data_IF_728780277394
#
_entry.id   IF_728780277394
#
_cell.length_a   1.000
_cell.length_b   1.000
_cell.length_c   1.000
_cell.angle_alpha   90.00
_cell.angle_beta   90.00
_cell.angle_gamma   90.00
#
_symmetry.space_group_name_H-M   'P 1'
#
loop_
_entity.id
_entity.type
_entity.pdbx_description
1 polymer ?
#
# COMPACT_ATOMS: atom_id res chain seq x y z
N UNK A 1 -6.54 21.11 9.27
CA UNK A 1 -5.62 22.48 9.15
C UNK A 1 -7.06 23.58 9.42
N UNK A 2 -6.45 24.24 10.64
CA UNK A 2 -6.94 25.09 10.92
C UNK A 2 -6.95 26.22 10.15
N UNK A 3 -6.46 25.95 9.12
CA UNK A 3 -6.70 27.47 8.12
C UNK A 3 -5.27 27.21 7.50
N UNK A 4 -5.94 27.65 6.06
CA UNK A 4 -5.18 27.14 4.61
C UNK A 4 -6.10 26.43 3.50
N UNK A 5 -5.31 26.43 2.52
CA UNK A 5 -6.34 25.97 1.01
C UNK A 5 -5.52 25.12 0.37
N UNK A 6 -5.37 24.13 0.32
CA UNK A 6 -5.45 22.75 -0.76
C UNK A 6 -5.58 22.83 -1.84
N UNK A 7 -4.81 23.00 -2.83
CA UNK A 7 -5.08 23.27 -4.50
C UNK A 7 -4.36 22.58 -5.29
N UNK A 8 -4.59 21.39 -6.47
CA UNK A 8 -4.19 21.11 -7.46
C UNK A 8 -3.91 19.66 -7.03
N UNK A 9 -5.31 19.12 -6.09
CA UNK A 9 -5.15 17.72 -5.62
C UNK A 9 -5.90 16.82 -6.84
N UNK A 10 -5.15 15.81 -7.40
CA UNK A 10 -5.46 14.60 -8.35
C UNK A 10 -6.73 14.14 -8.18
N UNK A 11 -7.50 13.83 -8.84
CA UNK A 11 -8.76 13.21 -8.61
C UNK A 11 -8.89 11.86 -8.21
N UNK A 12 -7.51 11.46 -8.45
CA UNK A 12 -7.69 9.71 -8.21
C UNK A 12 -6.21 9.83 -7.25
N UNK A 13 -6.39 9.26 -6.37
CA UNK A 13 -5.47 9.43 -4.89
C UNK A 13 -5.57 7.91 -4.44
N UNK A 14 -4.77 7.17 -4.16
CA UNK A 14 -4.69 6.50 -3.67
C UNK A 14 -4.04 6.09 -2.07
N UNK A 15 -4.60 5.89 -1.35
CA UNK A 15 -3.89 6.09 0.25
C UNK A 15 -3.61 4.46 0.93
N UNK A 16 -2.59 3.57 1.21
CA UNK A 16 -2.07 3.00 2.15
C UNK A 16 -2.29 3.31 3.80
N UNK A 17 -3.18 3.26 4.42
CA UNK A 17 -3.06 3.59 6.10
C UNK A 17 -1.98 2.95 6.61
N UNK A 18 -1.23 3.21 8.00
CA UNK A 18 -0.75 2.54 8.90
C UNK A 18 -1.46 1.12 9.37
N UNK A 19 -2.73 1.20 9.07
CA UNK A 19 -3.45 0.24 9.75
C UNK A 19 -4.06 -0.33 8.02
N UNK A 20 -4.00 -2.01 7.68
CA UNK A 20 -4.64 -2.28 6.69
C UNK A 20 -5.51 -1.92 6.15
N UNK A 21 -7.19 -1.61 7.09
CA UNK A 21 -8.23 -1.43 6.93
C UNK A 21 -8.98 -2.19 5.28
N UNK A 22 -8.49 -3.85 5.42
CA UNK A 22 -9.25 -4.55 4.86
C UNK A 22 -10.69 -4.90 5.22
N UNK A 23 -11.20 -5.52 4.03
CA UNK A 23 -12.99 -5.79 4.33
C UNK A 23 -12.52 -7.77 4.97
N UNK A 24 -12.86 -7.97 6.08
CA UNK A 24 -12.75 -8.74 6.77
C UNK A 24 -13.42 -9.95 6.40
N UNK A 25 -14.64 -10.00 5.71
CA UNK A 25 -15.45 -11.35 5.48
C UNK A 25 -15.36 -11.05 4.11
N UNK A 26 -14.59 -10.75 3.33
CA UNK A 26 -13.72 -11.06 1.77
C UNK A 26 -12.38 -12.10 1.88
N UNK A 27 -12.32 -12.43 0.58
CA UNK A 27 -11.07 -13.50 0.39
C UNK A 27 -9.79 -12.07 0.38
N UNK A 28 -8.54 -12.32 0.50
CA UNK A 28 -7.63 -11.53 -0.20
C UNK A 28 -7.40 -10.80 -1.79
N UNK A 29 -7.92 -11.74 -2.26
CA UNK A 29 -8.37 -11.75 -3.74
C UNK A 29 -9.46 -10.92 -3.78
N UNK A 30 -10.66 -10.77 -2.92
CA UNK A 30 -12.08 -9.69 -3.36
C UNK A 30 -11.12 -8.35 -2.72
N UNK A 31 -10.70 -8.65 -1.71
CA UNK A 31 -9.79 -7.20 -1.24
C UNK A 31 -9.17 -6.07 -2.13
N UNK A 32 -8.53 -7.04 -3.14
CA UNK A 32 -7.21 -6.59 -4.44
C UNK A 32 -8.56 -5.76 -5.30
N UNK A 33 -9.30 -6.82 -5.57
CA UNK A 33 -10.35 -6.29 -6.99
C UNK A 33 -11.27 -5.48 -6.29
N UNK A 34 -11.67 -5.02 -5.17
CA UNK A 34 -12.12 -4.02 -5.03
C UNK A 34 -12.34 -2.35 -5.62
N UNK A 35 -10.63 -2.57 -5.50
CA UNK A 35 -10.56 -1.22 -6.35
C UNK A 35 -10.51 -1.03 -7.93
N UNK A 36 -10.62 -2.06 -8.95
CA UNK A 36 -10.52 -2.71 -9.56
C UNK A 36 -11.74 -2.63 -10.77
N UNK A 37 -11.98 -1.83 -11.94
CA UNK A 37 -12.71 -1.74 -12.41
C UNK A 37 -13.71 -3.25 -12.91
N UNK A 38 -14.87 -2.94 -12.53
CA UNK A 38 -15.99 -4.14 -12.31
C UNK A 38 -16.46 -4.61 -13.91
N UNK A 39 -15.27 -6.05 -14.37
CA UNK A 39 -15.53 -7.12 -15.41
C UNK A 39 -16.52 -7.39 -15.71
N UNK A 40 -17.03 -7.27 -16.92
CA UNK A 40 -18.27 -7.76 -17.72
C UNK A 40 -18.65 -9.13 -18.48
N UNK A 41 -17.38 -9.42 -18.54
CA UNK A 41 -17.20 -10.98 -19.40
C UNK A 41 -16.27 -11.86 -18.86
N UNK A 42 -16.64 -13.13 -18.74
CA UNK A 42 -15.92 -14.27 -18.50
C UNK A 42 -14.56 -13.58 -18.59
N UNK A 43 -13.47 -13.85 -19.67
CA UNK A 43 -12.62 -13.40 -20.16
C UNK A 43 -12.11 -12.47 -19.78
N UNK A 44 -12.68 -11.27 -19.54
CA UNK A 44 -11.93 -9.96 -18.90
C UNK A 44 -11.74 -10.53 -17.55
N UNK A 45 -12.67 -10.91 -16.53
CA UNK A 45 -12.54 -11.53 -15.85
C UNK A 45 -11.24 -11.98 -15.57
N UNK A 46 -10.94 -13.79 -16.41
CA UNK A 46 -9.57 -14.13 -16.35
C UNK A 46 -8.72 -13.29 -16.27
N UNK A 47 -9.01 -12.60 -17.13
CA UNK A 47 -7.62 -12.17 -17.61
C UNK A 47 -7.44 -11.15 -15.82
N UNK A 48 -8.22 -10.43 -15.37
CA UNK A 48 -8.33 -9.29 -13.99
C UNK A 48 -7.53 -10.48 -13.41
N UNK A 49 -8.03 -11.64 -13.04
CA UNK A 49 -7.26 -12.74 -12.14
C UNK A 49 -5.98 -13.29 -12.68
N UNK A 50 -5.61 -13.48 -13.30
CA UNK A 50 -4.08 -13.91 -14.04
C UNK A 50 -3.38 -12.57 -13.73
N UNK A 51 -3.76 -11.25 -13.76
CA UNK A 51 -3.13 -10.07 -13.44
C UNK A 51 -2.73 -10.05 -12.08
N UNK A 52 -3.82 -10.17 -10.95
CA UNK A 52 -3.76 -10.00 -10.16
C UNK A 52 -2.67 -10.78 -9.24
N UNK A 53 -3.35 -12.27 -9.23
CA UNK A 53 -1.97 -13.37 -9.18
C UNK A 53 -0.51 -12.83 -9.91
N UNK A 54 -0.49 -12.59 -10.89
CA UNK A 54 0.79 -12.14 -11.84
C UNK A 54 1.74 -10.95 -10.37
N UNK A 55 0.83 -9.52 -10.33
CA UNK A 55 1.15 -8.64 -9.27
C UNK A 55 1.62 -9.46 -7.56
N UNK A 56 0.36 -10.09 -7.43
CA UNK A 56 0.79 -11.03 -6.51
C UNK A 56 2.12 -11.89 -5.99
N UNK A 57 2.44 -12.60 -6.88
CA UNK A 57 4.03 -13.44 -6.83
C UNK A 57 5.13 -12.37 -6.41
N UNK A 58 4.67 -10.91 -7.58
CA UNK A 58 6.05 -9.93 -6.75
C UNK A 58 6.43 -9.53 -5.73
N UNK A 59 5.46 -9.59 -4.76
CA UNK A 59 5.60 -9.36 -3.29
C UNK A 59 5.14 -10.81 -2.33
N UNK A 60 5.50 -12.10 -2.88
CA UNK A 60 5.35 -13.10 -2.23
C UNK A 60 3.89 -13.79 -1.74
N UNK A 61 2.59 -12.90 -2.32
CA UNK A 61 1.58 -13.72 -1.89
C UNK A 61 1.63 -14.50 -3.17
N UNK A 62 1.06 -16.07 -2.73
CA UNK A 62 0.51 -17.11 -3.08
C UNK A 62 -1.15 -16.74 -4.23
N UNK A 63 -0.93 -17.66 -5.49
CA UNK A 63 -2.54 -17.69 -5.56
C UNK A 63 -3.14 -18.81 -4.74
N UNK A 64 -3.12 -19.63 -3.90
CA UNK A 64 -3.43 -20.45 -2.33
C UNK A 64 -4.02 -19.28 -1.97
N UNK A 65 -3.28 -18.42 -1.45
CA UNK A 65 -2.79 -16.99 -0.10
C UNK A 65 -4.22 -16.10 -0.60
N UNK A 66 -4.23 -15.91 -2.07
CA UNK A 66 -5.45 -14.82 -2.46
C UNK A 66 -7.04 -15.70 -2.65
N UNK A 67 -7.06 -16.57 -2.29
CA UNK A 67 -8.68 -17.53 -1.91
C UNK A 67 -8.76 -17.80 -0.78
N UNK A 68 -8.04 -17.31 -0.13
CA UNK A 68 -8.21 -16.93 2.19
C UNK A 68 -8.39 -15.88 1.98
N UNK A 69 -9.71 -16.20 3.42
CA UNK A 69 -10.26 -14.78 4.23
C UNK A 69 -9.05 -14.15 4.62
N UNK A 70 -8.87 -12.95 4.18
CA UNK A 70 -7.96 -11.62 4.64
C UNK A 70 -7.66 -11.98 6.22
N UNK A 71 -8.27 -12.42 6.88
CA UNK A 71 -8.39 -12.65 8.60
C UNK A 71 -7.67 -13.84 8.95
N UNK A 72 -7.38 -14.72 8.38
CA UNK A 72 -6.44 -15.87 8.07
C UNK A 72 -5.10 -16.39 7.72
N UNK A 73 -4.78 -14.30 7.25
CA UNK A 73 -3.79 -14.43 6.62
C UNK A 73 -2.72 -14.03 7.86
N UNK A 74 -1.22 -14.21 7.80
CA UNK A 74 0.09 -13.24 9.03
C UNK A 74 -0.21 -11.87 8.57
N UNK A 75 0.24 -11.29 9.69
CA UNK A 75 0.10 -9.41 9.35
C UNK A 75 0.73 -9.18 8.50
N UNK A 76 1.78 -9.67 8.14
CA UNK A 76 2.98 -8.93 6.87
C UNK A 76 1.97 -9.55 5.60
N UNK A 77 1.06 -10.81 5.42
CA UNK A 77 0.55 -11.04 4.57
C UNK A 77 -0.37 -9.88 4.24
N UNK A 78 -1.50 -9.81 5.30
CA UNK A 78 -1.91 -8.68 5.30
C UNK A 78 -1.48 -7.11 4.42
N UNK A 79 -0.65 -6.88 4.90
CA UNK A 79 -0.08 -5.59 4.93
C UNK A 79 0.84 -5.45 3.22
N UNK A 80 0.94 -6.94 2.86
CA UNK A 80 1.09 -6.43 1.61
C UNK A 80 0.05 -6.97 0.39
N UNK A 81 -0.84 -7.45 1.01
CA UNK A 81 -2.79 -7.57 0.14
C UNK A 81 -2.79 -6.08 0.23
N UNK A 82 -2.76 -5.40 1.68
CA UNK A 82 -3.17 -3.78 1.87
C UNK A 82 -2.62 -2.57 0.30
N UNK A 83 -1.48 -3.29 0.59
CA UNK A 83 -0.48 -2.57 -0.52
C UNK A 83 -0.88 -3.04 -1.85
N UNK A 84 -0.69 -3.70 -2.21
CA UNK A 84 -0.94 -4.28 -3.76
C UNK A 84 -2.56 -3.52 -4.00
N UNK A 85 -3.53 -3.43 -2.99
CA UNK A 85 -4.74 -2.79 -3.49
C UNK A 85 -4.74 -1.24 -3.76
N UNK A 86 -3.80 -0.94 -2.60
CA UNK A 86 -3.36 0.97 -2.79
C UNK A 86 -2.84 0.96 -4.13
N UNK A 87 -1.52 0.28 -4.98
CA UNK A 87 -0.80 0.39 -5.87
C UNK A 87 -1.29 -0.11 -7.61
N UNK A 88 -3.04 -1.01 -7.03
CA UNK A 88 -2.90 -1.59 -8.55
C UNK A 88 -4.30 -0.46 -9.01
N UNK A 89 -5.08 0.22 -7.61
CA UNK A 89 -5.53 1.28 -8.10
C UNK A 89 -5.24 2.31 -9.38
N UNK A 90 -5.68 2.85 -9.94
CA UNK A 90 -5.30 3.79 -11.69
C UNK A 90 -5.49 4.98 -10.75
N UNK A 91 -4.20 5.17 -9.78
CA UNK A 91 -4.31 6.59 -9.09
C UNK A 91 -2.98 7.65 -9.21
N UNK A 92 -3.25 8.70 -9.76
CA UNK A 92 -2.05 9.98 -10.17
C UNK A 92 -1.19 10.46 -9.09
N UNK A 93 -1.34 9.85 -7.28
CA UNK A 93 -1.23 10.28 -6.41
C UNK A 93 -1.17 8.83 -5.42
N UNK A 94 0.02 8.94 -4.91
CA UNK A 94 0.15 7.40 -3.96
C UNK A 94 0.48 7.82 -2.34
N UNK A 95 0.19 7.70 -1.16
CA UNK A 95 -0.03 8.04 0.04
C UNK A 95 0.26 6.48 0.37
N UNK A 96 1.88 6.43 1.03
CA UNK A 96 1.87 5.38 1.83
C UNK A 96 2.10 6.02 3.23
N UNK A 97 1.71 5.31 4.55
CA UNK A 97 2.08 4.97 5.57
C UNK A 97 2.27 3.81 6.39
N UNK A 98 3.73 4.18 6.38
CA UNK A 98 4.65 3.14 7.00
C UNK A 98 4.32 1.93 6.35
N UNK A 99 4.48 1.39 5.06
CA UNK A 99 4.16 1.09 4.10
C UNK A 99 4.92 -0.76 4.52
N UNK A 100 6.17 -1.06 4.88
CA UNK A 100 6.63 -1.66 5.16
C UNK A 100 6.77 -2.43 6.87
N UNK A 101 5.65 -1.85 7.46
CA UNK A 101 6.02 -2.33 9.40
C UNK A 101 5.51 -3.69 8.93
N UNK A 102 6.20 -4.34 9.48
CA UNK A 102 5.62 -5.99 10.12
C UNK A 102 6.54 -7.03 8.94
N UNK A 103 6.78 -6.14 8.16
CA UNK A 103 7.77 -7.45 7.16
C UNK A 103 8.93 -7.85 7.83
N UNK A 104 9.57 -8.95 7.44
CA UNK A 104 10.54 -9.28 7.83
C UNK A 104 11.79 -8.41 6.91
N UNK A 105 13.16 -8.67 7.14
CA UNK A 105 14.22 -8.24 6.07
C UNK A 105 14.18 -8.26 4.53
N UNK A 106 13.59 -9.37 4.13
CA UNK A 106 14.24 -9.95 2.67
C UNK A 106 13.07 -9.65 2.39
N UNK A 107 11.36 -10.03 2.60
CA UNK A 107 10.47 -9.39 2.13
C UNK A 107 10.32 -8.27 1.87
N UNK A 108 10.55 -7.75 3.00
CA UNK A 108 10.73 -6.01 2.79
C UNK A 108 11.24 -5.11 1.52
N UNK A 109 12.64 -6.32 1.21
CA UNK A 109 13.60 -5.18 0.29
C UNK A 109 12.86 -6.16 -0.97
N UNK A 110 12.31 -6.78 -0.79
CA UNK A 110 11.48 -7.31 -2.31
C UNK A 110 9.98 -6.01 -2.85
N UNK A 111 9.48 -5.62 -1.75
CA UNK A 111 8.14 -4.98 -1.29
C UNK A 111 8.83 -3.80 -1.88
N UNK A 112 9.92 -2.99 -1.36
CA UNK A 112 10.17 -1.57 -1.56
C UNK A 112 10.56 -1.79 -3.08
N UNK A 113 11.31 -2.52 -3.91
CA UNK A 113 11.50 -2.36 -5.00
C UNK A 113 10.33 -2.56 -5.81
N UNK A 114 9.55 -3.66 -5.57
CA UNK A 114 7.83 -3.43 -6.40
C UNK A 114 7.20 -2.05 -6.33
N UNK A 115 6.94 -1.70 -4.88
CA UNK A 115 7.11 -0.17 -4.86
C UNK A 115 7.15 0.95 -5.15
N UNK A 116 8.72 0.93 -5.43
CA UNK A 116 9.29 1.75 -6.59
C UNK A 116 8.79 1.92 -8.04
N UNK A 117 8.58 0.72 -8.77
CA UNK A 117 8.46 0.32 -10.02
C UNK A 117 7.27 1.06 -10.20
N UNK A 118 6.20 0.92 -9.42
CA UNK A 118 4.64 1.15 -9.13
C UNK A 118 4.48 2.72 -9.17
N UNK A 119 5.11 3.05 -8.15
CA UNK A 119 5.36 4.45 -8.21
C UNK A 119 5.88 5.23 -8.96
N UNK A 120 6.52 4.80 -10.08
CA UNK A 120 7.55 5.56 -11.16
C UNK A 120 6.40 6.58 -11.87
N UNK A 121 7.20 7.45 -11.64
CA UNK A 121 6.06 9.01 -12.84
C UNK A 121 5.07 9.16 -11.76
N UNK A 122 4.22 8.96 -10.38
CA UNK A 122 3.56 9.30 -10.02
C UNK A 122 4.04 10.07 -8.98
N UNK A 123 3.01 11.35 -8.39
CA UNK A 123 3.36 11.77 -7.04
C UNK A 123 2.90 10.80 -6.09
N UNK A 124 3.99 10.56 -5.38
CA UNK A 124 4.02 9.72 -4.08
C UNK A 124 4.51 10.41 -2.74
N UNK A 125 3.66 10.10 -1.48
CA UNK A 125 4.07 10.70 -0.31
C UNK A 125 4.39 9.39 0.52
N UNK A 126 5.52 8.96 1.03
CA UNK A 126 6.10 7.92 1.81
C UNK A 126 5.99 9.03 3.06
N UNK A 127 5.51 7.86 4.37
CA UNK A 127 5.43 8.17 5.63
C UNK A 127 6.74 7.22 6.25
N UNK A 128 7.34 7.28 6.71
CA UNK A 128 8.02 6.31 7.80
C UNK A 128 8.93 7.13 8.31
N UNK A 129 9.42 6.08 9.85
CA UNK A 129 10.31 5.76 10.84
C UNK A 129 11.72 5.91 10.57
N UNK A 130 12.10 4.93 9.20
CA UNK A 130 13.18 4.20 8.77
C UNK A 130 13.91 5.08 7.64
N UNK A 131 15.14 5.35 8.47
CA UNK A 131 16.15 6.27 7.48
C UNK A 131 16.33 5.67 6.17
N UNK A 132 16.65 4.14 6.28
CA UNK A 132 16.93 3.30 5.50
C UNK A 132 15.94 3.16 4.25
N UNK A 133 14.49 3.32 4.39
CA UNK A 133 13.57 3.30 3.35
C UNK A 133 13.14 4.64 2.70
N UNK A 134 13.83 5.27 3.78
CA UNK A 134 13.32 7.36 2.77
C UNK A 134 14.53 7.26 2.06
N UNK A 135 15.84 6.78 2.37
CA UNK A 135 17.00 6.81 1.32
C UNK A 135 16.89 6.05 0.17
N UNK A 136 16.35 5.11 0.18
CA UNK A 136 15.91 4.34 -0.61
C UNK A 136 15.10 4.61 -2.35
N UNK A 137 14.08 5.19 -1.51
CA UNK A 137 13.26 5.99 -2.52
C UNK A 137 13.82 7.31 -2.81
N UNK A 138 14.84 8.21 -2.32
CA UNK A 138 15.03 9.45 -2.60
C UNK A 138 13.57 10.53 -2.47
N UNK A 139 14.57 11.53 -3.13
CA UNK A 139 13.29 12.84 -3.42
C UNK A 139 13.09 13.82 -2.25
N UNK A 140 12.17 14.55 -2.31
CA UNK A 140 12.41 15.68 -0.63
C UNK A 140 11.80 14.92 0.37
N UNK A 141 12.61 15.16 1.40
CA UNK A 141 12.21 14.85 2.59
C UNK A 141 11.92 15.89 3.53
N UNK A 142 10.85 15.55 4.35
CA UNK A 142 10.39 16.73 5.48
C UNK A 142 10.78 15.86 7.01
N UNK A 143 11.07 16.42 7.97
CA UNK A 143 11.10 15.66 9.03
C UNK A 143 10.01 16.56 10.40
N UNK A 144 9.13 15.62 10.23
CA UNK A 144 8.23 16.38 11.51
C UNK A 144 8.80 16.45 12.75
N UNK A 145 9.09 17.68 13.59
CA UNK A 145 9.28 18.08 14.90
C UNK A 145 8.83 16.27 15.96
N UNK A 146 9.27 15.64 16.62
CA UNK A 146 8.85 14.95 17.55
C UNK A 146 8.23 15.73 18.63
N UNK A 147 7.13 15.90 18.84
CA UNK A 147 6.64 17.02 20.14
C UNK A 147 7.30 16.23 21.34
N UNK A 148 8.29 16.53 22.25
CA UNK A 148 8.70 16.35 23.45
C UNK A 148 7.73 16.13 24.60
N UNK A 149 7.07 14.92 24.98
CA UNK A 149 5.97 14.83 25.80
C UNK A 149 6.65 15.41 27.31
N UNK A 150 8.16 15.56 27.41
CA UNK A 150 8.54 15.85 28.95
C UNK A 150 8.12 17.99 28.99
N UNK A 151 7.42 17.61 29.26
CA UNK A 151 7.15 19.39 29.82
C UNK A 151 5.42 19.55 30.51
N UNK A 152 5.39 18.75 31.78
CA UNK A 152 4.51 18.99 33.08
C UNK A 152 4.79 17.63 33.97
N UNK A 153 5.56 17.31 34.82
CA UNK A 153 5.79 17.17 36.15
C UNK A 153 6.60 17.41 36.49
N UNK A 154 6.60 18.75 37.40
CA UNK A 154 7.09 19.53 38.23
C UNK A 154 5.61 20.04 39.14
#
# INVERSE_FOLDING_TARGET
>A
ADSGEVTGMPERVAVLFQEDRLCEDVSAYENIALVLERKKTHAQRDAQKCRIEQEAAQVGITAEDLTQNVMELSGGMRRRIALLRALLYDAECVILDEPFKGLDVTTKQIVMQYVKEKTAGKTTFLVTHDAAEADFFGGNRWTLPTENKNANDE
#
